data_IF_977657030935
#
_entry.id   IF_977657030935
#
_cell.length_a   1.000
_cell.length_b   1.000
_cell.length_c   1.000
_cell.angle_alpha   90.00
_cell.angle_beta   90.00
_cell.angle_gamma   90.00
#
_symmetry.space_group_name_H-M   'P 1'
#
loop_
_entity.id
_entity.type
_entity.pdbx_description
1 polymer ?
#
# COMPACT_ATOMS: atom_id res chain seq x y z
N UNK A 1 -18.21 -10.14 -50.91
CA UNK A 1 -17.44 -9.43 -50.31
C UNK A 1 -18.22 -8.34 -49.11
N UNK A 2 -17.91 -9.11 -48.24
CA UNK A 2 -17.86 -8.51 -46.69
C UNK A 2 -16.87 -8.19 -46.34
N UNK A 3 -16.43 -7.24 -46.12
CA UNK A 3 -15.21 -6.42 -45.12
C UNK A 3 -15.24 -6.92 -44.40
N UNK A 4 -13.98 -7.84 -43.70
CA UNK A 4 -13.19 -8.32 -42.59
C UNK A 4 -13.05 -7.33 -41.24
N UNK A 5 -13.65 -6.96 -40.56
CA UNK A 5 -13.56 -5.95 -39.44
C UNK A 5 -13.05 -6.62 -38.76
N UNK A 6 -11.70 -5.90 -38.91
CA UNK A 6 -10.20 -6.40 -37.79
C UNK A 6 -10.61 -6.45 -36.74
N UNK A 7 -10.55 -7.81 -36.39
CA UNK A 7 -10.08 -7.54 -34.34
C UNK A 7 -8.91 -7.24 -34.30
N UNK A 8 -9.01 -6.46 -33.19
CA UNK A 8 -8.07 -5.64 -32.79
C UNK A 8 -7.28 -7.38 -31.75
N UNK A 9 -6.12 -7.39 -31.66
CA UNK A 9 -5.21 -8.03 -31.44
C UNK A 9 -5.55 -8.25 -29.99
N UNK A 10 -5.78 -9.53 -29.57
CA UNK A 10 -5.96 -10.57 -28.50
C UNK A 10 -5.04 -9.62 -27.13
N UNK A 11 -5.19 -8.73 -26.27
CA UNK A 11 -4.58 -7.58 -25.51
C UNK A 11 -4.02 -6.29 -25.43
N UNK A 12 -4.83 -5.38 -26.57
CA UNK A 12 -5.20 -4.13 -27.15
C UNK A 12 -6.26 -3.36 -26.01
N UNK A 13 -5.84 -2.38 -25.65
CA UNK A 13 -6.37 -1.04 -25.38
C UNK A 13 -8.20 -1.36 -25.71
N UNK A 14 -9.30 -0.82 -24.96
CA UNK A 14 -10.69 -0.47 -25.84
C UNK A 14 -9.92 0.72 -26.75
N UNK A 15 -10.28 1.04 -27.83
CA UNK A 15 -10.20 2.05 -28.39
C UNK A 15 -10.26 3.89 -27.71
N UNK A 16 -11.19 4.01 -27.21
CA UNK A 16 -11.27 5.11 -26.06
C UNK A 16 -10.05 5.27 -24.82
N UNK A 17 -10.08 3.95 -24.35
CA UNK A 17 -8.40 4.03 -23.67
C UNK A 17 -7.68 4.52 -24.26
N UNK A 18 -7.51 3.97 -25.67
CA UNK A 18 -6.16 3.91 -26.13
C UNK A 18 -6.20 5.45 -26.98
N UNK A 19 -6.86 5.99 -27.15
CA UNK A 19 -7.10 7.50 -27.86
C UNK A 19 -6.75 8.53 -26.67
N UNK A 20 -7.26 8.86 -25.00
CA UNK A 20 -6.85 8.80 -23.90
C UNK A 20 -5.32 8.70 -23.75
N UNK A 21 -4.60 7.41 -23.47
CA UNK A 21 -3.59 7.06 -23.52
C UNK A 21 -2.29 8.06 -24.05
N UNK A 22 -3.13 7.55 -25.79
CA UNK A 22 -2.44 8.10 -27.05
C UNK A 22 -2.02 10.05 -26.86
N UNK A 23 -3.16 10.47 -26.40
CA UNK A 23 -3.48 12.10 -26.22
C UNK A 23 -2.26 12.31 -25.13
N UNK A 24 -2.63 11.70 -24.41
CA UNK A 24 -0.94 12.11 -23.10
C UNK A 24 0.19 12.31 -23.22
N UNK A 25 0.59 13.58 -22.46
CA UNK A 25 2.17 13.66 -22.68
C UNK A 25 2.85 12.85 -22.12
N UNK A 26 3.08 11.56 -21.31
CA UNK A 26 3.17 11.28 -20.03
C UNK A 26 4.62 11.17 -19.71
N UNK A 27 5.78 11.69 -21.13
CA UNK A 27 7.00 11.82 -20.48
C UNK A 27 7.20 13.16 -19.55
N UNK A 28 6.36 13.96 -19.23
CA UNK A 28 6.08 15.38 -18.76
C UNK A 28 5.46 14.70 -17.40
N UNK A 29 4.73 13.68 -17.30
CA UNK A 29 3.86 13.30 -16.10
C UNK A 29 4.70 12.51 -15.33
N UNK A 30 5.27 12.60 -14.30
CA UNK A 30 5.99 11.78 -13.30
C UNK A 30 4.69 10.90 -12.35
N UNK A 31 4.79 9.39 -11.96
CA UNK A 31 4.65 9.14 -10.62
C UNK A 31 6.16 9.11 -9.76
N UNK A 32 5.42 8.73 -8.98
CA UNK A 32 6.25 8.95 -7.68
C UNK A 32 7.72 8.35 -7.65
N UNK A 33 7.95 7.62 -8.77
CA UNK A 33 9.60 6.48 -8.59
C UNK A 33 9.75 7.01 -10.25
N UNK A 34 9.42 7.79 -11.33
CA UNK A 34 9.78 8.02 -12.35
C UNK A 34 10.80 7.54 -12.45
N UNK A 35 11.81 7.43 -14.03
CA UNK A 35 12.71 7.24 -14.51
C UNK A 35 14.02 6.17 -13.36
N UNK A 36 13.25 5.48 -12.59
CA UNK A 36 14.35 4.62 -11.43
C UNK A 36 14.48 3.17 -12.47
N UNK A 37 15.35 2.83 -12.26
CA UNK A 37 15.43 1.07 -12.67
C UNK A 37 14.66 0.76 -12.62
N UNK A 38 13.95 -0.16 -13.23
CA UNK A 38 13.02 -1.57 -13.30
C UNK A 38 11.59 -1.10 -12.75
N UNK A 39 10.99 0.23 -12.56
CA UNK A 39 10.39 0.61 -12.58
C UNK A 39 9.35 0.83 -13.86
N UNK A 40 8.07 0.61 -14.00
CA UNK A 40 7.29 0.49 -15.13
C UNK A 40 7.05 1.96 -15.41
N UNK A 41 6.86 2.67 -16.38
CA UNK A 41 6.47 4.02 -16.76
C UNK A 41 5.03 3.76 -16.73
N UNK A 42 3.77 4.68 -16.57
CA UNK A 42 2.42 4.86 -16.43
C UNK A 42 1.98 3.94 -17.87
N UNK A 43 2.25 4.79 -18.60
CA UNK A 43 1.37 3.87 -19.42
C UNK A 43 1.98 2.59 -19.58
N UNK A 44 2.67 1.89 -19.62
CA UNK A 44 3.45 0.30 -19.27
C UNK A 44 2.08 -0.33 -18.24
N UNK A 45 2.02 0.34 -17.11
CA UNK A 45 0.93 0.02 -16.23
C UNK A 45 -0.46 -0.11 -16.29
N UNK A 46 -0.80 0.70 -17.34
CA UNK A 46 -2.05 1.21 -17.82
C UNK A 46 -2.39 0.01 -18.77
N UNK A 47 -1.54 -0.15 -19.73
CA UNK A 47 -1.37 -0.92 -20.96
C UNK A 47 -1.74 -2.23 -20.04
N UNK A 48 -0.83 -3.43 -19.08
CA UNK A 48 -0.62 -3.76 -18.55
C UNK A 48 -2.55 -4.39 -17.44
N UNK A 49 -2.86 -3.01 -17.13
CA UNK A 49 -4.00 -3.31 -16.62
C UNK A 49 -5.32 -4.82 -17.14
N UNK A 50 -5.78 -4.69 -18.63
CA UNK A 50 -6.19 -5.67 -19.30
C UNK A 50 -5.39 -6.78 -19.72
N UNK A 51 -4.16 -7.08 -18.86
CA UNK A 51 -3.26 -8.47 -19.79
C UNK A 51 -3.97 -9.88 -19.16
N UNK A 52 -3.70 -10.24 -20.05
CA UNK A 52 -4.24 -11.73 -20.41
C UNK A 52 -3.64 -12.40 -19.34
N UNK A 53 -2.57 -12.39 -19.01
CA UNK A 53 -1.54 -13.15 -18.07
C UNK A 53 -2.14 -12.18 -16.50
N UNK A 54 -3.19 -13.22 -15.45
CA UNK A 54 -3.28 -12.75 -14.50
C UNK A 54 -2.52 -12.37 -13.28
N UNK A 55 -0.89 -13.03 -13.52
CA UNK A 55 -0.10 -12.34 -12.62
C UNK A 55 0.61 -10.89 -12.90
N UNK A 56 0.32 -10.69 -14.24
CA UNK A 56 0.73 -9.52 -14.92
C UNK A 56 -0.62 -8.16 -14.64
N UNK A 57 -1.69 -8.54 -14.74
CA UNK A 57 -2.72 -7.99 -14.48
C UNK A 57 -2.93 -7.50 -12.81
N UNK A 58 -2.41 -8.45 -11.85
CA UNK A 58 -2.92 -8.32 -10.49
C UNK A 58 -1.24 -7.00 -9.95
N UNK A 59 -0.19 -7.43 -10.77
CA UNK A 59 0.62 -6.62 -10.52
C UNK A 59 0.71 -5.10 -11.00
N UNK A 60 0.29 -5.05 -12.65
CA UNK A 60 -0.63 -3.79 -12.67
C UNK A 60 -1.43 -2.87 -11.44
N UNK A 61 -2.42 -3.60 -11.28
CA UNK A 61 -2.73 -2.78 -10.18
C UNK A 61 -2.40 -2.80 -8.58
N UNK A 62 -1.74 -3.38 -8.59
CA UNK A 62 -0.74 -3.22 -7.25
C UNK A 62 0.15 -1.56 -7.57
N UNK A 63 0.84 -1.83 -8.61
CA UNK A 63 1.57 -0.52 -9.16
C UNK A 63 0.63 0.69 -9.12
N UNK A 64 -0.60 0.47 -9.97
CA UNK A 64 -1.82 1.34 -9.87
C UNK A 64 -1.92 2.14 -8.42
N UNK A 65 -1.80 1.51 -6.90
CA UNK A 65 -1.76 2.40 -6.12
C UNK A 65 -0.34 2.57 -5.44
N UNK A 66 0.28 2.03 -5.84
CA UNK A 66 1.76 1.63 -5.47
C UNK A 66 2.39 3.24 -5.57
N UNK A 67 2.46 3.15 -7.05
CA UNK A 67 3.06 4.42 -7.43
C UNK A 67 2.09 6.01 -8.03
N UNK A 68 0.67 5.53 -8.40
CA UNK A 68 -0.05 6.75 -8.64
C UNK A 68 -0.69 7.41 -7.42
N UNK A 69 -0.70 6.26 -6.35
CA UNK A 69 -1.76 6.85 -5.21
C UNK A 69 -0.40 6.83 -3.52
N UNK A 70 0.76 6.37 -3.73
CA UNK A 70 1.29 6.44 -2.68
C UNK A 70 1.26 7.55 -1.56
N UNK A 71 1.01 6.51 -0.71
CA UNK A 71 1.03 6.87 0.76
C UNK A 71 0.16 8.13 0.82
N UNK A 72 -0.93 7.75 -0.02
CA UNK A 72 -2.39 9.00 0.00
C UNK A 72 -2.40 10.37 -1.08
N UNK A 73 -1.44 10.26 -1.64
CA UNK A 73 -0.53 11.53 -2.67
C UNK A 73 -1.45 11.45 -4.21
N UNK A 74 -1.51 12.53 -4.87
CA UNK A 74 -1.81 12.51 -6.31
C UNK A 74 -0.46 13.28 -6.76
N UNK A 75 -0.19 12.61 -7.73
CA UNK A 75 1.20 12.83 -9.01
C UNK A 75 0.49 13.40 -10.22
N UNK A 76 1.61 14.22 -10.77
CA UNK A 76 0.95 14.54 -12.41
C UNK A 76 0.69 13.65 -13.07
N UNK A 77 0.97 12.01 -13.28
CA UNK A 77 0.74 10.87 -13.96
C UNK A 77 -0.99 10.44 -13.42
N UNK A 78 -1.48 10.71 -11.51
CA UNK A 78 -2.60 10.13 -11.38
C UNK A 78 -3.32 10.77 -11.93
N UNK A 79 -3.86 12.13 -12.15
CA UNK A 79 -5.41 12.39 -12.85
C UNK A 79 -5.49 12.16 -14.37
N UNK A 80 -4.24 12.63 -14.89
CA UNK A 80 -4.68 11.54 -16.84
C UNK A 80 -4.76 9.76 -16.68
N UNK A 81 -3.94 9.26 -15.40
CA UNK A 81 -4.51 7.56 -15.30
C UNK A 81 -5.35 7.41 -14.98
N UNK A 82 -6.18 8.52 -14.08
CA UNK A 82 -7.97 7.85 -13.69
C UNK A 82 -8.73 7.89 -14.91
N UNK A 83 -8.41 9.03 -15.65
CA UNK A 83 -9.56 9.09 -17.10
C UNK A 83 -9.14 7.99 -17.83
N UNK A 84 -7.62 7.52 -18.12
CA UNK A 84 -7.71 5.99 -18.84
C UNK A 84 -8.67 5.15 -17.90
N UNK A 85 -8.40 4.68 -16.80
CA UNK A 85 -9.38 3.80 -16.52
C UNK A 85 -10.63 3.77 -16.45
N UNK A 86 -11.03 5.05 -16.35
CA UNK A 86 -12.52 5.07 -16.40
C UNK A 86 -12.75 4.91 -17.77
N UNK A 87 -11.96 4.64 -18.57
CA UNK A 87 -12.39 4.26 -20.12
C UNK A 87 -12.56 2.57 -20.39
N UNK A 88 -11.77 1.75 -19.28
CA UNK A 88 -11.63 0.38 -19.38
C UNK A 88 -12.68 0.03 -18.68
N UNK A 89 -13.80 0.56 -17.85
CA UNK A 89 -15.11 0.09 -16.84
C UNK A 89 -15.77 -0.67 -18.02
N UNK A 90 -16.04 -0.43 -19.03
CA UNK A 90 -16.73 -0.80 -19.86
C UNK A 90 -16.08 -2.35 -21.04
N UNK A 91 -15.40 -2.62 -20.32
CA UNK A 91 -14.24 -3.53 -20.79
C UNK A 91 -15.25 -4.73 -20.27
N UNK A 92 -15.55 -5.89 -21.31
CA UNK A 92 -15.79 -7.58 -20.43
C UNK A 92 -14.54 -8.11 -19.78
N UNK A 93 -13.56 -7.71 -19.96
CA UNK A 93 -12.56 -8.54 -19.55
C UNK A 93 -12.36 -7.79 -18.09
N UNK A 94 -12.80 -6.81 -17.90
CA UNK A 94 -13.02 -6.60 -16.34
C UNK A 94 -14.09 -6.91 -15.30
N UNK A 95 -14.65 -7.94 -16.07
CA UNK A 95 -15.49 -8.77 -15.35
C UNK A 95 -14.49 -9.90 -14.89
N UNK A 96 -13.19 -10.27 -14.66
CA UNK A 96 -12.56 -11.24 -14.33
C UNK A 96 -12.58 -10.77 -12.59
N UNK A 97 -12.57 -12.12 -12.05
CA UNK A 97 -12.46 -12.42 -10.76
C UNK A 97 -10.75 -12.60 -10.21
N UNK A 98 -10.17 -11.74 -9.32
CA UNK A 98 -9.03 -12.14 -8.89
C UNK A 98 -8.86 -11.88 -7.67
N UNK A 99 -7.45 -11.71 -6.52
CA UNK A 99 -7.41 -11.19 -5.46
C UNK A 99 -6.61 -9.73 -5.70
N UNK A 100 -7.47 -8.64 -5.36
CA UNK A 100 -6.56 -7.32 -5.65
C UNK A 100 -5.70 -6.58 -4.22
N UNK A 101 -4.36 -6.86 -4.09
CA UNK A 101 -3.76 -6.19 -2.91
C UNK A 101 -4.41 -4.39 -3.28
N UNK A 102 -4.92 -3.71 -1.94
CA UNK A 102 -4.47 -4.16 -0.76
C UNK A 102 -5.84 -4.50 -0.04
N UNK A 103 -6.95 -5.00 -0.78
CA UNK A 103 -8.18 -5.41 -0.50
C UNK A 103 -8.03 -7.37 0.07
N UNK A 104 -8.43 -7.27 1.00
CA UNK A 104 -9.32 -8.90 1.36
C UNK A 104 -10.10 -9.30 0.35
N UNK A 105 -10.20 -10.60 0.24
CA UNK A 105 -11.47 -11.11 -0.68
C UNK A 105 -10.87 -11.25 -2.22
N UNK A 106 -11.90 -11.85 -3.32
CA UNK A 106 -12.10 -12.01 -4.47
C UNK A 106 -13.01 -10.89 -5.19
N UNK A 107 -12.75 -10.33 -5.80
CA UNK A 107 -13.78 -9.55 -6.91
C UNK A 107 -13.53 -9.10 -8.08
N UNK A 108 -14.52 -9.00 -9.09
CA UNK A 108 -14.43 -8.56 -10.49
C UNK A 108 -13.02 -7.39 -10.27
N UNK A 109 -11.96 -7.21 -11.47
CA UNK A 109 -11.64 -6.33 -12.20
C UNK A 109 -12.10 -5.09 -11.95
N UNK A 110 -12.98 -4.64 -12.50
CA UNK A 110 -14.28 -3.85 -12.41
C UNK A 110 -14.12 -2.86 -11.16
N UNK A 111 -14.99 -4.20 -10.04
CA UNK A 111 -14.64 -3.29 -8.46
C UNK A 111 -13.45 -2.86 -7.87
N UNK A 112 -12.92 -3.48 -8.22
CA UNK A 112 -11.26 -2.87 -8.06
C UNK A 112 -10.77 -1.59 -9.11
N UNK A 113 -10.74 -1.45 -9.95
CA UNK A 113 -10.55 -0.27 -10.69
C UNK A 113 -11.73 0.95 -9.90
N UNK A 114 -12.99 0.82 -10.04
CA UNK A 114 -13.63 1.81 -9.46
C UNK A 114 -12.93 2.13 -7.95
N UNK A 115 -12.67 0.91 -7.32
CA UNK A 115 -12.00 0.95 -6.13
C UNK A 115 -10.83 2.01 -5.66
N UNK A 116 -9.66 1.62 -6.96
CA UNK A 116 -8.65 2.79 -7.31
C UNK A 116 -9.53 4.28 -7.13
N UNK A 117 -10.51 4.34 -8.46
CA UNK A 117 -11.25 5.87 -8.64
C UNK A 117 -12.12 6.31 -7.20
N UNK A 118 -12.57 5.65 -6.26
CA UNK A 118 -12.46 5.67 -4.93
C UNK A 118 -11.84 6.40 -4.21
N UNK A 119 -10.33 5.76 -4.33
CA UNK A 119 -9.33 6.15 -3.25
C UNK A 119 -8.48 7.62 -3.97
N UNK A 120 -8.68 7.75 -5.51
CA UNK A 120 -8.66 8.85 -5.77
C UNK A 120 -9.64 9.78 -5.63
N UNK A 121 -10.76 9.83 -5.25
CA UNK A 121 -11.78 10.77 -5.41
C UNK A 121 -11.92 11.39 -4.21
N UNK A 122 -11.41 10.49 -3.15
CA UNK A 122 -11.26 10.80 -1.43
C UNK A 122 -9.45 11.32 -1.15
N UNK A 123 -9.16 11.24 -2.59
CA UNK A 123 -7.46 12.22 -1.92
C UNK A 123 -8.21 13.39 -2.71
N UNK A 124 -8.80 13.43 -4.12
CA UNK A 124 -8.88 14.94 -4.72
C UNK A 124 -9.74 15.43 -4.00
N UNK A 125 -10.12 15.50 -2.88
CA UNK A 125 -11.51 16.46 -1.93
C UNK A 125 -10.64 16.91 -0.86
N UNK A 126 -9.47 16.57 -0.47
CA UNK A 126 -8.44 16.83 0.49
C UNK A 126 -7.87 18.09 -0.17
N UNK A 127 -7.27 19.36 1.29
CA UNK A 127 -6.33 20.48 0.54
C UNK A 127 -5.14 20.00 0.62
N UNK A 128 -4.17 21.09 -0.01
CA UNK A 128 -3.34 21.14 0.04
C UNK A 128 -2.46 21.02 1.48
N UNK A 129 -2.70 21.63 2.44
CA UNK A 129 -2.73 21.35 4.09
C UNK A 129 -2.82 20.19 4.26
N UNK A 130 -3.22 19.38 3.43
CA UNK A 130 -3.41 17.86 4.17
C UNK A 130 -2.35 16.95 3.73
N UNK A 131 -1.50 17.83 2.77
CA UNK A 131 -0.08 16.88 2.51
C UNK A 131 -0.23 15.90 1.30
N UNK A 132 -1.44 16.30 0.85
CA UNK A 132 -1.91 15.09 -0.01
C UNK A 132 -1.20 15.35 -1.89
N UNK A 133 -0.82 16.28 -2.03
CA UNK A 133 -0.18 16.90 -3.28
C UNK A 133 -0.12 18.04 -3.70
N UNK A 134 0.68 18.39 -4.51
CA UNK A 134 1.10 20.01 -5.08
C UNK A 134 -0.42 20.47 -5.46
N UNK A 135 -0.42 21.92 -5.29
CA UNK A 135 -1.48 22.86 -5.43
C UNK A 135 -1.81 22.61 -7.49
N UNK A 136 -1.03 22.52 -8.22
CA UNK A 136 -1.16 21.55 -9.52
C UNK A 136 -1.74 20.46 -9.49
N UNK A 137 -1.21 19.30 -9.19
CA UNK A 137 -1.68 17.92 -8.88
C UNK A 137 -3.16 17.85 -8.42
N UNK A 138 -3.26 18.79 -7.53
CA UNK A 138 -4.99 18.73 -7.06
C UNK A 138 -6.27 19.42 -7.68
N UNK A 139 -5.38 20.45 -8.80
CA UNK A 139 -5.98 20.88 -9.75
C UNK A 139 -6.60 20.10 -10.92
N UNK A 140 -5.67 19.35 -11.02
CA UNK A 140 -6.14 18.50 -12.30
C UNK A 140 -6.70 17.69 -11.89
N UNK A 141 -6.37 16.95 -10.63
CA UNK A 141 -7.45 15.90 -9.72
C UNK A 141 -8.45 16.41 -9.91
N UNK A 142 -9.39 17.64 -9.23
CA UNK A 142 -10.52 18.03 -9.03
C UNK A 142 -11.12 18.02 -10.50
N UNK A 143 -10.18 18.53 -11.61
CA UNK A 143 -10.81 18.87 -13.35
C UNK A 143 -11.62 17.76 -13.38
N UNK A 144 -10.87 16.81 -13.32
CA UNK A 144 -10.91 15.33 -13.62
C UNK A 144 -12.62 14.59 -13.16
N UNK A 145 -13.32 15.23 -11.90
CA UNK A 145 -14.27 14.44 -11.49
C UNK A 145 -15.45 14.50 -12.36
N UNK A 146 -15.87 15.92 -13.21
CA UNK A 146 -17.20 15.81 -13.70
C UNK A 146 -17.35 14.30 -14.47
N UNK A 147 -15.61 14.39 -15.57
CA UNK A 147 -15.67 13.26 -16.17
C UNK A 147 -15.84 12.06 -15.88
N UNK A 148 -15.19 11.91 -14.93
CA UNK A 148 -14.89 10.66 -13.89
C UNK A 148 -16.54 9.77 -13.49
N UNK A 149 -17.66 10.94 -12.91
CA UNK A 149 -18.53 10.72 -12.56
C UNK A 149 -19.76 10.25 -13.93
N UNK A 150 -19.29 10.83 -14.98
CA UNK A 150 -20.40 10.65 -15.78
C UNK A 150 -20.01 9.16 -16.21
N UNK A 151 -18.72 8.92 -15.97
CA UNK A 151 -18.52 7.53 -16.64
C UNK A 151 -18.44 6.48 -15.21
N UNK A 152 -19.24 6.62 -14.39
CA UNK A 152 -19.51 5.68 -13.30
C UNK A 152 -20.57 5.68 -13.32
N UNK A 153 -21.58 6.70 -13.28
CA UNK A 153 -23.16 6.56 -12.93
C UNK A 153 -23.71 5.86 -13.35
N UNK A 154 -23.05 5.02 -14.54
CA UNK A 154 -24.04 4.08 -15.35
C UNK A 154 -23.68 2.79 -14.50
N UNK A 155 -22.37 2.10 -13.21
CA UNK A 155 -22.31 1.02 -12.69
C UNK A 155 -22.95 1.20 -11.55
N UNK A 156 -23.71 2.39 -10.44
CA UNK A 156 -23.98 2.41 -9.27
C UNK A 156 -25.06 1.72 -9.60
N UNK A 157 -26.21 1.43 -10.72
CA UNK A 157 -27.72 0.35 -10.47
C UNK A 157 -27.29 -0.64 -11.35
N UNK A 158 -26.33 -1.30 -11.93
CA UNK A 158 -25.82 -2.71 -11.97
C UNK A 158 -26.22 -3.83 -11.02
N UNK A 159 -26.19 -4.80 -11.60
CA UNK A 159 -26.77 -5.59 -10.58
C UNK A 159 -25.88 -6.90 -9.17
N UNK A 160 -24.51 -6.87 -10.31
CA UNK A 160 -23.22 -7.45 -9.56
C UNK A 160 -22.79 -6.14 -8.26
N UNK A 161 -22.89 -6.75 -7.18
CA UNK A 161 -23.05 -6.12 -5.71
C UNK A 161 -21.86 -5.36 -5.50
N UNK A 162 -20.75 -6.20 -5.42
CA UNK A 162 -19.53 -5.66 -5.55
C UNK A 162 -18.86 -5.16 -6.49
N UNK A 163 -19.35 -4.37 -7.56
CA UNK A 163 -19.43 -3.09 -8.73
C UNK A 163 -20.24 -2.12 -8.28
N UNK A 164 -21.73 -2.64 -7.74
CA UNK A 164 -22.43 -1.49 -7.25
C UNK A 164 -22.20 -1.17 -6.26
N UNK A 165 -21.49 -1.48 -5.06
CA UNK A 165 -20.98 -1.20 -3.70
C UNK A 165 -19.66 0.12 -4.45
N UNK A 166 -19.24 -0.44 -5.03
CA UNK A 166 -17.56 0.38 -5.49
C UNK A 166 -17.58 1.54 -6.40
N UNK A 167 -18.88 1.38 -7.05
CA UNK A 167 -19.71 2.68 -7.94
C UNK A 167 -19.70 3.54 -7.14
N UNK A 168 -21.02 3.15 -5.59
CA UNK A 168 -21.66 4.35 -5.25
C UNK A 168 -20.73 5.00 -4.24
N UNK A 169 -19.63 3.65 -4.42
CA UNK A 169 -18.50 4.99 -3.24
C UNK A 169 -17.51 5.53 -3.67
N UNK A 170 -17.23 5.39 -5.01
CA UNK A 170 -16.70 6.50 -5.60
C UNK A 170 -17.30 7.27 -6.43
N UNK A 171 -18.72 7.22 -6.59
CA UNK A 171 -19.76 8.55 -6.96
C UNK A 171 -19.77 9.66 -5.49
N UNK A 172 -20.35 8.56 -4.44
CA UNK A 172 -20.40 9.39 -2.88
C UNK A 172 -19.26 10.38 -2.95
N UNK A 173 -17.78 9.68 -3.33
CA UNK A 173 -16.58 10.85 -2.42
C UNK A 173 -16.40 12.19 -4.09
N UNK A 174 -17.09 11.18 -5.09
CA UNK A 174 -16.51 12.68 -6.50
C UNK A 174 -18.02 13.65 -6.45
N UNK A 175 -18.98 13.28 -5.68
CA UNK A 175 -20.05 14.47 -5.31
C UNK A 175 -19.52 15.49 -4.06
N UNK A 176 -18.35 15.38 -3.66
CA UNK A 176 -17.33 16.14 -3.09
C UNK A 176 -17.04 17.64 -4.07
N UNK A 177 -17.22 17.41 -5.23
CA UNK A 177 -16.82 18.18 -5.89
C UNK A 177 -18.31 19.31 -6.11
N UNK A 178 -18.19 20.74 -6.11
CA UNK A 178 -19.34 21.77 -6.07
C UNK A 178 -20.19 21.48 -6.99
N UNK A 179 -19.38 21.17 -8.06
CA UNK A 179 -20.16 20.85 -9.89
C UNK A 179 -21.12 19.96 -9.64
N UNK A 180 -20.44 19.02 -8.70
CA UNK A 180 -21.34 17.94 -8.41
C UNK A 180 -22.31 17.79 -7.46
N UNK A 181 -22.25 18.69 -6.56
CA UNK A 181 -23.31 18.68 -5.34
C UNK A 181 -24.74 18.75 -5.62
N UNK A 182 -25.42 19.08 -6.81
CA UNK A 182 -26.52 18.83 -6.96
C UNK A 182 -27.44 17.60 -7.59
N UNK A 183 -26.43 16.78 -7.67
CA UNK A 183 -26.33 15.51 -7.87
C UNK A 183 -26.70 14.51 -6.50
N UNK A 184 -26.35 14.87 -5.36
CA UNK A 184 -26.16 14.24 -4.17
C UNK A 184 -27.73 13.64 -3.55
N UNK A 185 -28.80 14.38 -3.86
CA UNK A 185 -29.99 13.35 -3.43
C UNK A 185 -30.78 13.00 -4.03
N UNK A 186 -29.84 12.20 -6.06
CA UNK A 186 -29.93 11.21 -6.18
C UNK A 186 -29.69 9.79 -5.38
N UNK A 187 -28.52 10.06 -5.34
CA UNK A 187 -27.81 9.06 -4.77
C UNK A 187 -27.67 8.99 -3.23
N UNK A 188 -27.78 9.26 -2.47
CA UNK A 188 -28.05 9.65 -0.72
C UNK A 188 -29.10 8.15 -0.54
N UNK A 189 -29.97 7.79 -1.13
CA UNK A 189 -31.16 6.47 -0.71
C UNK A 189 -30.08 5.39 -1.00
N UNK A 190 -29.36 5.54 -1.92
CA UNK A 190 -28.74 4.15 -2.40
C UNK A 190 -27.45 4.25 -1.55
N UNK A 191 -26.57 4.94 -1.69
CA UNK A 191 -25.87 5.22 -0.26
C UNK A 191 -25.59 4.66 0.96
N UNK A 192 -26.79 5.39 1.90
CA UNK A 192 -27.36 4.72 2.79
C UNK A 192 -27.85 3.48 3.24
N UNK A 193 -28.83 2.58 1.72
CA UNK A 193 -28.87 1.58 1.53
C UNK A 193 -28.02 0.08 1.79
N UNK A 194 -26.97 0.34 0.63
CA UNK A 194 -25.84 0.09 0.27
C UNK A 194 -24.61 -0.17 1.35
N UNK A 195 -24.23 1.27 1.19
CA UNK A 195 -22.76 1.72 1.76
C UNK A 195 -22.70 1.39 3.15
N UNK A 196 -24.38 1.82 3.41
CA UNK A 196 -23.93 2.13 5.07
C UNK A 196 -23.83 0.76 6.24
N UNK A 197 -24.08 -0.37 5.33
CA UNK A 197 -24.33 -2.08 6.02
C UNK A 197 -23.37 -2.68 5.12
N UNK A 198 -22.04 -2.22 4.42
CA UNK A 198 -21.67 -2.93 3.65
C UNK A 198 -20.55 -3.70 4.70
N UNK A 199 -20.01 -5.25 4.39
CA UNK A 199 -18.81 -5.53 5.19
C UNK A 199 -17.79 -4.78 5.30
N UNK A 200 -17.53 -4.14 4.33
CA UNK A 200 -16.02 -2.96 4.04
C UNK A 200 -16.43 -2.25 4.86
N UNK A 201 -15.45 -1.00 5.76
CA UNK A 201 -15.82 -0.14 6.93
C UNK A 201 -15.49 1.04 6.16
N UNK A 202 -14.50 0.58 5.23
CA UNK A 202 -14.59 2.07 4.49
C UNK A 202 -15.21 2.37 4.12
N UNK A 203 -16.36 1.50 3.40
CA UNK A 203 -17.59 1.88 2.49
C UNK A 203 -18.28 2.34 3.39
N UNK A 204 -18.62 1.63 4.97
CA UNK A 204 -19.45 2.70 5.51
C UNK A 204 -19.09 4.23 6.42
N UNK A 205 -17.70 4.10 6.38
CA UNK A 205 -17.26 5.50 6.71
C UNK A 205 -17.59 6.11 5.66
N UNK A 206 -17.30 5.99 4.39
CA UNK A 206 -17.80 6.79 3.10
C UNK A 206 -19.48 7.13 3.48
N UNK A 207 -20.42 6.35 3.57
CA UNK A 207 -21.40 6.54 3.91
C UNK A 207 -21.71 7.57 4.70
N UNK A 208 -21.60 7.64 5.95
CA UNK A 208 -21.47 8.38 7.38
C UNK A 208 -20.91 9.54 6.82
N UNK A 209 -19.75 9.57 6.24
CA UNK A 209 -19.00 11.17 5.89
C UNK A 209 -19.71 11.66 5.04
N UNK A 210 -20.13 11.24 3.71
CA UNK A 210 -20.70 11.84 2.79
C UNK A 210 -22.23 12.22 2.81
N UNK A 211 -23.31 11.07 3.33
CA UNK A 211 -24.25 11.65 4.08
C UNK A 211 -24.68 12.77 4.83
N UNK A 212 -23.65 12.69 5.95
CA UNK A 212 -23.71 14.01 7.08
C UNK A 212 -23.15 14.96 6.52
N UNK A 213 -22.17 15.37 4.84
CA UNK A 213 -22.13 16.41 4.27
C UNK A 213 -23.12 16.95 3.67
N UNK A 214 -24.00 16.00 3.14
CA UNK A 214 -25.02 16.33 2.52
C UNK A 214 -26.41 16.42 3.28
N UNK A 215 -26.15 16.47 4.46
CA UNK A 215 -27.33 17.28 5.68
C UNK A 215 -28.18 16.12 5.94
N UNK A 216 -27.99 15.01 5.92
CA UNK A 216 -28.76 13.71 6.43
C UNK A 216 -28.63 13.50 7.46
N UNK A 217 -29.31 13.11 8.69
CA UNK A 217 -29.43 12.45 9.67
C UNK A 217 -28.54 11.04 9.44
N UNK A 218 -27.14 11.06 10.40
CA UNK A 218 -26.44 9.95 10.44
C UNK A 218 -26.43 9.39 11.83
N UNK A 219 -26.90 10.12 12.89
CA UNK A 219 -26.77 9.67 14.31
C UNK A 219 -26.74 7.65 13.96
N UNK A 220 -28.14 7.46 13.81
CA UNK A 220 -28.38 6.10 13.55
C UNK A 220 -27.03 4.94 13.26
N UNK A 221 -26.26 5.77 12.42
CA UNK A 221 -25.58 5.06 11.67
C UNK A 221 -23.87 4.74 12.43
N UNK A 222 -23.85 6.46 13.03
CA UNK A 222 -22.43 6.17 14.17
C UNK A 222 -22.86 5.59 15.17
N UNK A 223 -24.43 5.48 15.62
CA UNK A 223 -24.28 4.31 16.95
C UNK A 223 -23.97 3.00 16.55
N UNK A 224 -24.81 2.41 15.52
CA UNK A 224 -24.08 0.75 15.05
C UNK A 224 -22.92 0.86 14.29
N UNK A 225 -21.88 1.83 14.49
CA UNK A 225 -20.54 1.49 14.12
C UNK A 225 -19.76 1.84 15.40
N UNK A 226 -19.93 2.67 16.46
CA UNK A 226 -19.65 2.50 17.55
C UNK A 226 -19.98 1.10 18.20
N UNK A 227 -21.11 0.71 18.20
CA UNK A 227 -21.96 -0.86 19.16
C UNK A 227 -20.64 -1.53 18.26
N UNK A 228 -21.04 -1.62 16.95
CA UNK A 228 -20.48 -2.75 16.53
C UNK A 228 -18.52 -2.92 16.99
N UNK A 229 -17.94 -1.49 16.81
CA UNK A 229 -16.51 -1.58 17.12
C UNK A 229 -16.38 -2.21 18.48
N UNK A 230 -17.66 -1.57 19.59
CA UNK A 230 -16.99 -1.87 20.74
C UNK A 230 -17.48 -3.19 21.00
N UNK A 231 -18.25 -4.06 20.44
CA UNK A 231 -18.43 -5.85 20.49
C UNK A 231 -17.38 -6.48 19.80
N UNK A 232 -16.55 -5.75 18.76
CA UNK A 232 -15.43 -6.27 17.99
C UNK A 232 -14.20 -6.04 19.21
N UNK A 233 -13.90 -5.10 19.46
CA UNK A 233 -12.82 -5.25 20.89
C UNK A 233 -13.37 -5.84 22.18
N UNK A 234 -14.43 -5.74 22.45
CA UNK A 234 -14.47 -6.88 23.57
C UNK A 234 -14.07 -8.34 23.31
N UNK A 235 -14.78 -8.88 22.01
CA UNK A 235 -14.56 -9.98 22.04
C UNK A 235 -12.79 -10.59 21.64
N UNK A 236 -12.86 -9.60 21.25
CA UNK A 236 -10.84 -9.65 20.91
C UNK A 236 -10.53 -9.53 22.34
N UNK A 237 -10.55 -8.98 23.28
CA UNK A 237 -10.09 -9.05 24.57
C UNK A 237 -10.23 -10.32 24.97
N UNK A 238 -11.71 -10.81 25.09
CA UNK A 238 -12.15 -12.16 25.42
C UNK A 238 -11.34 -13.50 24.99
N UNK A 239 -11.50 -13.20 23.46
CA UNK A 239 -10.42 -14.41 22.68
C UNK A 239 -8.85 -14.10 22.86
N UNK A 240 -8.03 -13.09 23.34
CA UNK A 240 -6.78 -13.07 23.66
C UNK A 240 -6.37 -13.55 24.79
N UNK A 241 -7.70 -13.60 26.33
CA UNK A 241 -7.44 -13.80 27.31
C UNK A 241 -6.97 -15.84 27.71
N UNK A 242 -5.86 -15.75 27.57
CA UNK A 242 -5.45 -17.21 28.02
C UNK A 242 -6.12 -18.25 29.07
N UNK A 243 -6.94 -17.40 29.58
CA UNK A 243 -7.47 -17.89 30.82
C UNK A 243 -9.11 -17.87 30.89
N UNK A 244 -9.75 -17.38 29.63
CA UNK A 244 -11.10 -16.94 29.48
C UNK A 244 -11.90 -18.50 29.54
N UNK A 245 -11.74 -19.51 29.48
CA UNK A 245 -11.93 -20.81 29.06
C UNK A 245 -13.48 -20.97 27.95
N UNK A 246 -14.39 -21.00 28.67
CA UNK A 246 -15.65 -21.23 27.88
C UNK A 246 -15.95 -19.54 27.29
N UNK A 247 -15.63 -18.89 27.84
CA UNK A 247 -15.88 -17.04 27.33
C UNK A 247 -14.96 -16.93 26.17
N UNK A 248 -13.97 -17.41 26.46
CA UNK A 248 -12.98 -17.04 25.22
C UNK A 248 -13.41 -18.22 23.81
N UNK A 249 -13.75 -19.40 24.22
CA UNK A 249 -13.91 -19.89 22.94
C UNK A 249 -15.08 -19.33 22.17
N UNK A 250 -16.36 -19.05 22.97
CA UNK A 250 -17.64 -18.24 22.30
C UNK A 250 -17.07 -16.98 22.00
N UNK A 251 -16.32 -15.96 22.10
CA UNK A 251 -15.55 -14.88 21.50
C UNK A 251 -14.97 -15.19 20.35
N UNK A 252 -14.18 -16.27 20.24
CA UNK A 252 -13.14 -16.28 18.85
C UNK A 252 -14.05 -16.91 18.34
N UNK A 253 -15.42 -17.48 18.38
CA UNK A 253 -15.63 -18.43 17.46
C UNK A 253 -17.19 -17.48 16.91
N UNK A 254 -17.25 -16.15 17.81
CA UNK A 254 -18.46 -15.48 17.39
C UNK A 254 -17.70 -13.91 16.40
N UNK A 255 -15.80 -13.95 16.33
CA UNK A 255 -15.59 -13.29 15.81
C UNK A 255 -15.28 -13.98 14.45
N UNK A 256 -14.83 -15.32 14.60
CA UNK A 256 -15.31 -15.95 13.15
C UNK A 256 -16.28 -15.90 12.64
N UNK A 257 -17.34 -15.83 13.25
CA UNK A 257 -18.47 -15.47 12.32
C UNK A 257 -18.99 -14.03 11.78
N UNK A 258 -18.13 -13.31 12.27
CA UNK A 258 -18.09 -11.66 11.49
C UNK A 258 -17.91 -11.61 10.22
N UNK A 259 -18.51 -10.89 9.22
CA UNK A 259 -17.83 -10.75 7.89
C UNK A 259 -16.93 -10.37 8.20
N UNK A 260 -15.74 -10.56 7.15
CA UNK A 260 -14.36 -10.28 7.17
C UNK A 260 -14.54 -8.79 6.53
N UNK A 261 -14.03 -7.82 7.54
CA UNK A 261 -13.27 -6.71 6.65
C UNK A 261 -12.88 -6.43 5.75
N UNK A 262 -13.24 -6.29 4.10
CA UNK A 262 -12.88 -5.99 3.20
C UNK A 262 -11.72 -4.72 2.88
N UNK A 263 -11.80 -3.83 3.45
CA UNK A 263 -11.16 -2.61 3.17
C UNK A 263 -10.06 -2.99 3.63
N UNK A 264 -8.98 -1.82 2.43
CA UNK A 264 -8.12 -2.33 2.73
C UNK A 264 -7.18 -1.51 4.23
N UNK A 265 -6.63 -2.42 5.11
CA UNK A 265 -5.65 -1.95 5.84
C UNK A 265 -4.76 -0.91 6.15
N UNK A 266 -5.78 0.02 7.23
CA UNK A 266 -5.33 1.50 7.74
C UNK A 266 -5.69 2.59 6.87
N UNK A 267 -7.18 2.72 6.45
CA UNK A 267 -7.72 3.41 5.81
C UNK A 267 -8.56 4.34 7.16
N UNK A 268 -8.24 3.95 8.31
CA UNK A 268 -9.24 4.45 9.28
C UNK A 268 -8.68 5.41 10.41
N UNK A 269 -7.26 6.01 10.00
CA UNK A 269 -6.63 6.78 10.88
C UNK A 269 -7.07 8.49 10.53
N UNK A 270 -7.62 8.47 9.61
CA UNK A 270 -7.87 9.96 9.00
C UNK A 270 -8.77 10.28 10.24
N UNK A 271 -8.36 10.60 11.50
CA UNK A 271 -8.25 12.20 12.23
C UNK A 271 -9.75 12.53 12.29
N UNK A 272 -10.77 11.91 13.24
CA UNK A 272 -11.54 12.87 13.92
C UNK A 272 -11.31 13.23 14.74
N UNK A 273 -10.55 14.43 14.83
CA UNK A 273 -10.02 15.64 15.31
C UNK A 273 -11.50 16.09 15.54
N UNK A 274 -12.26 16.23 16.67
CA UNK A 274 -13.38 16.91 17.55
C UNK A 274 -12.13 18.24 17.36
N UNK A 275 -12.94 19.48 17.31
CA UNK A 275 -12.06 20.56 16.55
C UNK A 275 -11.80 21.56 18.07
N UNK A 276 -12.13 20.96 19.03
CA UNK A 276 -12.04 21.53 20.31
C UNK A 276 -11.37 21.19 21.52
N UNK A 277 -10.19 20.26 21.18
CA UNK A 277 -9.22 20.30 22.08
C UNK A 277 -8.17 20.87 21.70
N UNK A 278 -7.70 21.61 22.69
CA UNK A 278 -6.55 22.79 22.28
C UNK A 278 -5.09 22.01 21.89
N UNK A 279 -4.71 22.07 20.71
CA UNK A 279 -3.44 21.88 20.24
C UNK A 279 -2.66 21.86 21.70
N UNK A 280 -2.13 20.77 21.82
CA UNK A 280 -1.28 20.27 22.92
C UNK A 280 -0.08 21.27 22.65
N UNK A 281 -0.06 22.78 23.20
CA UNK A 281 0.80 23.55 22.37
C UNK A 281 2.63 22.73 22.32
N UNK A 282 2.56 22.83 21.06
CA UNK A 282 3.62 22.68 20.60
C UNK A 282 5.14 22.17 21.45
N UNK A 283 5.44 21.58 21.63
CA UNK A 283 6.72 21.54 22.49
C UNK A 283 7.79 22.37 21.86
N UNK A 284 8.30 22.80 22.54
CA UNK A 284 9.40 23.88 21.53
C UNK A 284 10.38 22.63 20.59
N UNK A 285 10.02 22.87 19.45
CA UNK A 285 10.96 21.93 18.57
C UNK A 285 12.23 22.00 18.94
N UNK A 286 12.56 20.41 19.64
CA UNK A 286 14.11 20.24 19.48
C UNK A 286 14.28 20.00 17.99
N UNK A 287 15.44 20.30 17.67
CA UNK A 287 15.99 20.89 16.33
C UNK A 287 16.23 19.04 15.99
N UNK A 288 15.80 18.84 14.57
CA UNK A 288 15.75 17.83 13.80
C UNK A 288 17.24 16.94 14.15
N UNK A 289 17.38 15.75 14.84
CA UNK A 289 18.56 15.14 15.38
C UNK A 289 19.49 14.93 13.88
N UNK A 290 20.69 15.57 13.91
CA UNK A 290 21.51 15.20 13.26
C UNK A 290 21.55 13.51 12.64
N UNK A 291 21.51 13.17 11.06
CA UNK A 291 21.06 12.22 10.34
C UNK A 291 22.51 11.21 10.96
N UNK A 292 22.26 9.58 10.71
CA UNK A 292 22.94 8.55 11.39
C UNK A 292 24.06 9.25 10.50
N UNK A 293 25.02 7.83 10.86
CA UNK A 293 26.79 8.07 9.91
C UNK A 293 26.72 6.66 9.85
N UNK A 294 27.30 5.86 8.79
CA UNK A 294 27.67 4.46 8.76
C UNK A 294 28.95 4.31 9.58
N UNK A 295 29.35 3.09 9.95
CA UNK A 295 29.97 3.06 10.96
C UNK A 295 31.40 2.99 9.36
N UNK A 296 32.60 2.80 9.36
CA UNK A 296 33.56 3.09 8.31
C UNK A 296 34.02 2.03 8.25
N UNK A 297 33.38 0.77 8.42
CA UNK A 297 33.98 -0.61 8.02
C UNK A 297 35.62 -1.12 8.44
N UNK A 298 35.59 -2.15 8.31
CA UNK A 298 36.78 -3.35 9.04
C UNK A 298 38.37 -2.86 8.37
N UNK A 299 39.09 -2.41 8.92
CA UNK A 299 40.48 -2.45 8.08
C UNK A 299 41.01 -3.61 6.83
N UNK A 300 41.68 -2.95 5.81
CA UNK A 300 42.54 -3.21 4.48
C UNK A 300 42.71 -4.94 5.54
N UNK A 301 42.16 -5.84 4.66
CA UNK A 301 42.58 -7.30 4.63
C UNK A 301 42.19 -8.15 5.92
N UNK A 302 40.96 -7.35 7.10
CA UNK A 302 40.55 -8.03 7.85
C UNK A 302 39.39 -9.04 7.47
N UNK A 303 39.99 -10.68 7.29
CA UNK A 303 38.90 -11.73 7.08
C UNK A 303 38.57 -12.54 8.27
N UNK A 304 38.20 -11.77 9.58
CA UNK A 304 37.74 -12.33 10.39
C UNK A 304 35.90 -12.49 9.94
N UNK A 305 34.85 -13.59 10.43
CA UNK A 305 33.43 -13.77 10.64
C UNK A 305 32.86 -12.25 10.90
N UNK A 306 33.26 -11.16 11.49
CA UNK A 306 32.99 -9.96 11.91
C UNK A 306 33.36 -8.98 11.21
N UNK A 307 34.12 -9.44 9.57
CA UNK A 307 34.19 -8.48 8.81
C UNK A 307 33.43 -7.28 8.33
N UNK A 308 33.21 -6.05 8.62
CA UNK A 308 32.24 -5.08 8.03
C UNK A 308 32.67 -4.69 7.01
N UNK A 309 32.01 -4.54 5.93
CA UNK A 309 32.06 -4.09 4.45
C UNK A 309 32.31 -2.12 4.79
N UNK A 310 33.57 -1.73 4.36
CA UNK A 310 33.49 -0.22 4.12
C UNK A 310 33.04 0.07 3.06
N UNK A 311 32.71 1.12 3.44
CA UNK A 311 31.75 2.06 2.38
C UNK A 311 31.34 2.26 0.95
N UNK A 312 33.04 2.13 0.22
CA UNK A 312 33.45 1.86 -1.27
C UNK A 312 33.21 0.99 -1.71
N UNK A 313 32.99 -0.37 -0.32
CA UNK A 313 32.75 -2.04 -1.18
C UNK A 313 31.17 -2.03 -1.16
N UNK A 314 30.67 -0.88 -0.44
CA UNK A 314 29.23 -1.27 -0.60
C UNK A 314 28.25 -0.42 -1.44
N UNK A 315 27.65 -1.15 -2.28
CA UNK A 315 26.46 -0.53 -2.96
C UNK A 315 25.23 0.43 -2.16
N UNK A 316 25.68 1.77 -3.07
CA UNK A 316 24.56 2.19 -2.47
C UNK A 316 22.91 2.23 -2.79
N UNK A 317 22.54 2.43 -2.19
CA UNK A 317 20.58 1.90 -2.49
C UNK A 317 20.03 2.59 -1.88
N UNK A 318 18.81 3.23 -2.18
CA UNK A 318 17.75 4.06 -2.60
C UNK A 318 16.62 3.00 -1.64
N UNK A 319 16.18 3.48 0.14
CA UNK A 319 14.93 3.26 -0.14
C UNK A 319 13.73 3.84 -0.62
N UNK A 320 12.48 3.45 -1.16
CA UNK A 320 11.30 4.28 -0.98
C UNK A 320 10.13 3.55 -0.13
N UNK A 321 9.53 3.98 0.92
CA UNK A 321 8.79 3.45 1.08
C UNK A 321 7.27 2.60 0.22
N UNK A 322 7.07 1.15 0.77
CA UNK A 322 6.26 0.63 -0.05
C UNK A 322 6.64 0.52 -1.27
N UNK A 323 7.88 0.84 -1.88
CA UNK A 323 7.76 1.20 -3.51
C UNK A 323 8.70 -0.21 -3.50
N UNK A 324 9.92 0.08 -2.86
CA UNK A 324 11.60 -0.91 -3.34
C UNK A 324 12.81 -0.46 -2.32
N UNK A 325 13.82 -1.08 -2.45
CA UNK A 325 14.97 -1.01 -2.46
C UNK A 325 15.99 -1.04 -2.91
N UNK A 326 16.73 0.25 -3.39
CA UNK A 326 17.71 -0.21 -4.23
C UNK A 326 17.09 -0.48 -5.65
N UNK A 327 17.59 -1.33 -6.47
CA UNK A 327 17.49 -2.06 -7.91
C UNK A 327 15.83 -2.88 -7.68
N UNK A 328 15.66 -3.44 -6.03
CA UNK A 328 14.13 -3.66 -5.50
C UNK A 328 13.23 -3.47 -5.69
N UNK A 329 12.00 -3.92 -6.27
CA UNK A 329 10.85 -3.78 -6.04
C UNK A 329 9.85 -4.57 -5.14
N UNK A 330 8.96 -4.54 -3.80
CA UNK A 330 7.82 -4.96 -3.87
C UNK A 330 7.18 -5.70 -4.92
N UNK A 331 6.44 -7.06 -4.51
CA UNK A 331 6.19 -7.97 -5.42
C UNK A 331 6.70 -8.41 -6.81
N UNK A 332 8.44 -8.15 -6.66
CA UNK A 332 9.05 -9.21 -8.04
C UNK A 332 8.83 -10.61 -7.16
N UNK A 333 8.93 -11.29 -8.43
CA UNK A 333 9.14 -12.93 -8.34
C UNK A 333 10.83 -12.89 -8.11
N UNK A 334 11.45 -14.28 -7.81
CA UNK A 334 12.36 -14.85 -7.71
C UNK A 334 13.47 -14.14 -9.06
N UNK A 335 12.70 -14.98 -9.80
CA UNK A 335 13.28 -14.68 -11.26
C UNK A 335 14.14 -13.11 -11.72
N UNK A 336 12.87 -12.09 -11.39
CA UNK A 336 12.98 -10.77 -11.58
C UNK A 336 13.98 -10.32 -10.55
N UNK A 337 13.92 -10.86 -9.07
CA UNK A 337 15.60 -10.29 -8.69
C UNK A 337 16.71 -10.90 -8.76
N UNK A 338 16.92 -11.89 -9.65
CA UNK A 338 17.79 -12.84 -10.14
C UNK A 338 18.29 -12.37 -10.77
N UNK A 339 17.52 -11.75 -12.39
CA UNK A 339 17.99 -10.83 -13.37
C UNK A 339 18.06 -9.28 -12.51
N UNK A 340 17.70 -8.44 -12.06
CA UNK A 340 17.65 -7.33 -11.54
C UNK A 340 19.39 -7.30 -11.27
N UNK A 341 19.58 -7.85 -10.04
CA UNK A 341 20.64 -8.18 -9.28
C UNK A 341 21.81 -8.76 -10.55
N UNK A 342 21.89 -9.68 -11.49
CA UNK A 342 22.73 -10.23 -11.58
C UNK A 342 23.41 -11.66 -10.98
N UNK A 343 22.83 -11.77 -9.90
CA UNK A 343 23.56 -12.64 -8.89
C UNK A 343 21.84 -13.93 -9.06
N UNK A 344 22.24 -15.33 -8.72
CA UNK A 344 21.15 -16.14 -8.18
C UNK A 344 21.24 -16.39 -6.59
N UNK A 345 20.08 -16.96 -6.42
CA UNK A 345 20.13 -16.45 -4.91
C UNK A 345 20.78 -17.73 -4.32
N UNK A 346 21.52 -17.89 -3.15
CA UNK A 346 22.81 -18.64 -2.86
C UNK A 346 21.79 -19.91 -2.16
N UNK A 347 20.91 -19.34 -1.47
CA UNK A 347 20.00 -20.09 -0.59
C UNK A 347 19.13 -19.75 -0.79
N UNK A 348 17.67 -20.81 -0.89
CA UNK A 348 16.24 -20.66 -0.92
C UNK A 348 15.50 -21.42 0.23
N UNK A 349 14.73 -21.18 1.05
CA UNK A 349 13.76 -22.01 1.67
C UNK A 349 12.42 -22.26 1.40
N UNK A 350 11.85 -23.21 1.73
CA UNK A 350 10.82 -23.58 1.23
C UNK A 350 9.69 -24.32 2.26
N UNK A 351 8.13 -23.21 1.92
CA UNK A 351 7.58 -24.23 2.60
C UNK A 351 6.55 -25.08 1.86
N UNK A 352 5.93 -26.42 2.71
CA UNK A 352 5.06 -27.08 2.10
C UNK A 352 3.64 -26.52 2.77
N UNK A 353 2.59 -26.31 2.05
CA UNK A 353 0.94 -26.18 1.98
C UNK A 353 0.06 -27.16 0.91
N UNK A 354 0.11 -28.54 1.53
CA UNK A 354 -0.50 -29.72 0.70
C UNK A 354 0.24 -29.57 -0.80
N UNK A 355 -0.17 -29.87 -1.75
CA UNK A 355 0.74 -30.07 -3.22
C UNK A 355 1.88 -28.99 -3.53
N UNK A 356 0.99 -27.74 -3.19
CA UNK A 356 2.39 -26.40 -3.16
C UNK A 356 3.02 -26.32 -2.47
N UNK A 357 4.30 -26.06 -3.50
CA UNK A 357 5.60 -25.23 -2.56
C UNK A 357 5.63 -23.55 -2.60
N UNK A 358 5.74 -23.21 -1.58
CA UNK A 358 5.89 -21.73 -0.98
C UNK A 358 6.68 -21.64 -0.79
N UNK A 359 7.72 -20.32 -1.98
CA UNK A 359 8.67 -19.85 -1.66
C UNK A 359 8.99 -18.68 -0.25
N UNK A 360 9.44 -18.90 0.64
CA UNK A 360 9.97 -18.05 2.01
C UNK A 360 10.60 -17.07 1.90
N UNK A 361 11.86 -17.63 1.80
CA UNK A 361 13.09 -16.51 1.64
C UNK A 361 14.41 -16.66 0.45
N UNK A 362 14.89 -15.84 -0.10
CA UNK A 362 16.14 -16.19 -0.55
C UNK A 362 17.25 -15.57 -0.47
N UNK A 363 18.37 -16.02 0.03
CA UNK A 363 19.53 -15.04 0.18
C UNK A 363 20.58 -14.87 -1.08
N UNK A 364 20.93 -13.52 -1.43
CA UNK A 364 21.73 -12.63 -2.28
C UNK A 364 23.15 -12.42 -1.64
N UNK A 365 24.15 -13.41 -1.82
CA UNK A 365 25.29 -13.41 -0.81
C UNK A 365 26.14 -12.28 -1.66
N UNK A 366 26.13 -12.09 -2.47
CA UNK A 366 27.48 -11.41 -3.28
C UNK A 366 26.68 -9.70 -3.12
N UNK A 367 25.55 -9.78 -3.40
CA UNK A 367 24.53 -8.48 -3.04
C UNK A 367 24.16 -8.23 -1.54
N UNK A 368 24.46 -9.12 -0.79
CA UNK A 368 24.32 -8.79 1.01
C UNK A 368 22.72 -8.67 1.28
N UNK A 369 22.07 -9.27 1.12
CA UNK A 369 20.72 -9.27 0.75
C UNK A 369 19.94 -10.29 1.66
N UNK A 370 18.83 -10.32 2.08
CA UNK A 370 17.62 -11.46 2.12
C UNK A 370 16.44 -10.91 1.54
N UNK A 371 15.60 -11.42 0.72
CA UNK A 371 14.35 -11.49 0.18
C UNK A 371 13.36 -12.42 0.73
N UNK A 372 12.01 -12.00 1.51
CA UNK A 372 11.45 -12.82 1.59
C UNK A 372 9.82 -12.58 0.71
N UNK A 373 9.34 -13.44 1.09
CA UNK A 373 8.18 -13.79 -0.23
C UNK A 373 7.03 -14.51 0.65
N UNK A 374 6.20 -14.01 0.09
CA UNK A 374 4.86 -14.50 0.32
C UNK A 374 4.24 -14.12 -0.90
N UNK A 375 3.13 -15.27 -1.25
CA UNK A 375 2.52 -15.87 -2.36
C UNK A 375 3.44 -15.55 -3.68
N UNK A 376 4.55 -16.56 -3.37
CA UNK A 376 5.62 -16.10 -4.45
C UNK A 376 5.93 -14.50 -5.07
N UNK A 377 5.91 -13.52 -4.27
CA UNK A 377 6.21 -12.24 -4.42
C UNK A 377 6.76 -11.12 -3.57
N UNK A 378 8.01 -11.09 -3.99
CA UNK A 378 8.66 -10.29 -2.71
C UNK A 378 8.30 -9.10 -2.00
N UNK A 379 7.84 -9.51 -0.57
CA UNK A 379 7.38 -8.76 0.17
C UNK A 379 8.32 -7.63 1.56
N UNK A 380 9.43 -8.36 2.01
CA UNK A 380 9.99 -8.04 2.37
C UNK A 380 11.84 -8.01 1.64
N UNK A 381 12.92 -7.13 2.11
CA UNK A 381 14.19 -7.21 2.06
C UNK A 381 14.85 -6.87 3.37
N UNK A 382 15.76 -7.79 3.93
CA UNK A 382 16.30 -7.44 5.13
C UNK A 382 17.78 -7.01 4.05
N UNK A 383 18.38 -6.04 4.66
CA UNK A 383 19.93 -5.32 4.47
C UNK A 383 20.55 -5.64 5.54
N UNK A 384 21.64 -7.02 5.05
CA UNK A 384 22.56 -7.42 5.75
C UNK A 384 23.64 -6.02 6.34
N UNK A 385 23.95 -6.10 7.58
CA UNK A 385 24.52 -5.18 8.30
C UNK A 385 26.31 -5.59 8.07
N UNK A 386 26.62 -6.13 7.61
CA UNK A 386 27.91 -6.19 7.54
C UNK A 386 28.46 -6.49 6.08
N UNK A 387 27.42 -6.95 4.92
CA UNK A 387 28.17 -7.15 3.99
C UNK A 387 26.86 -6.57 2.63
N UNK A 388 26.06 -6.08 3.62
CA UNK A 388 24.71 -5.48 2.28
C UNK A 388 24.77 -4.48 2.24
N UNK A 389 24.29 -3.48 1.11
CA UNK A 389 23.88 -2.28 0.56
C UNK A 389 23.93 -1.52 1.54
N UNK A 390 24.46 -0.31 1.55
CA UNK A 390 24.06 1.01 2.42
C UNK A 390 23.12 1.39 1.75
N UNK A 391 22.08 1.72 2.37
CA UNK A 391 20.35 1.93 2.01
C UNK A 391 20.23 3.00 2.93
N UNK A 392 19.42 4.10 2.40
CA UNK A 392 19.79 5.45 2.18
C UNK A 392 17.90 6.03 2.32
N UNK A 393 17.40 6.29 3.43
CA UNK A 393 16.26 7.25 3.53
C UNK A 393 16.45 8.94 3.53
N UNK A 394 15.60 9.29 1.94
CA UNK A 394 16.48 10.21 1.74
C UNK A 394 18.16 10.36 1.19
N UNK A 395 18.95 11.53 2.43
CA UNK A 395 20.29 11.23 2.26
C UNK A 395 20.91 10.27 4.04
N UNK A 396 20.26 10.03 4.29
CA UNK A 396 20.78 9.05 5.83
C UNK A 396 20.85 7.55 5.74
N UNK A 397 21.98 7.14 5.53
CA UNK A 397 22.30 5.92 6.37
C UNK A 397 21.21 4.93 6.76
N UNK A 398 20.69 3.79 6.84
CA UNK A 398 20.04 2.71 7.11
C UNK A 398 20.55 2.18 7.88
N UNK A 399 21.44 0.80 6.92
CA UNK A 399 22.29 -0.17 7.23
C UNK A 399 23.66 0.16 7.76
N UNK A 400 24.23 -0.41 8.66
CA UNK A 400 25.47 -0.91 9.18
C UNK A 400 25.85 0.69 10.39
N UNK A 401 24.97 1.27 10.72
CA UNK A 401 24.52 2.50 11.29
C UNK A 401 24.63 2.18 13.06
N UNK A 402 24.88 2.82 14.24
CA UNK A 402 24.16 2.70 15.59
C UNK A 402 22.87 2.93 15.55
N UNK A 403 22.08 1.57 16.10
CA UNK A 403 21.01 1.48 16.34
C UNK A 403 19.99 3.33 16.84
N UNK A 404 20.81 3.46 17.92
CA UNK A 404 20.00 4.57 18.84
C UNK A 404 19.85 5.67 18.04
N UNK A 405 20.94 5.73 17.11
CA UNK A 405 21.04 7.05 16.12
C UNK A 405 20.15 7.12 15.42
N UNK A 406 19.98 6.15 14.50
CA UNK A 406 18.61 5.70 13.40
C UNK A 406 17.40 5.95 13.94
N UNK A 407 16.94 5.25 15.23
CA UNK A 407 15.79 5.16 15.90
C UNK A 407 15.64 6.51 16.33
N UNK A 408 16.32 7.26 16.81
CA UNK A 408 16.13 8.97 17.51
C UNK A 408 15.85 9.81 16.30
N UNK A 409 16.66 9.37 14.99
CA UNK A 409 16.39 10.27 14.07
C UNK A 409 15.21 9.87 12.67
N UNK A 410 14.63 8.76 13.45
CA UNK A 410 13.30 8.00 12.66
C UNK A 410 12.02 8.68 13.31
N UNK A 411 11.99 8.57 14.53
CA UNK A 411 11.10 8.87 15.61
C UNK A 411 10.66 10.11 15.18
N UNK A 412 11.54 11.18 15.24
CA UNK A 412 11.30 12.63 14.73
C UNK A 412 10.83 13.38 13.49
N UNK A 413 11.06 11.84 12.24
CA UNK A 413 10.36 11.81 11.14
C UNK A 413 8.89 11.08 11.01
N UNK A 414 8.77 10.31 12.03
CA UNK A 414 6.98 10.20 11.78
C UNK A 414 5.80 10.87 11.64
N UNK A 415 5.67 10.92 10.42
CA UNK A 415 4.32 12.09 10.10
C UNK A 415 3.06 11.70 11.32
N UNK A 416 2.44 10.47 10.95
CA UNK A 416 1.56 9.62 11.97
C UNK A 416 1.36 9.48 13.40
N UNK A 417 0.64 10.20 14.15
CA UNK A 417 0.73 9.39 15.06
C UNK A 417 0.56 8.16 15.81
N UNK A 418 1.17 7.24 16.29
CA UNK A 418 1.07 6.03 16.83
C UNK A 418 1.84 5.48 15.56
N UNK A 419 2.30 5.71 14.91
CA UNK A 419 3.31 4.71 14.08
C UNK A 419 4.74 4.06 14.17
N UNK A 420 4.75 4.45 15.20
CA UNK A 420 5.63 3.64 15.92
C UNK A 420 5.33 2.76 17.03
N UNK A 421 5.67 1.29 15.87
CA UNK A 421 5.46 0.22 17.74
C UNK A 421 6.66 -0.57 17.28
N UNK A 422 6.76 -1.19 18.50
CA UNK A 422 8.21 -2.32 19.01
C UNK A 422 7.35 -3.67 18.44
N UNK A 423 8.35 -4.53 17.69
CA UNK A 423 7.99 -5.93 17.76
C UNK A 423 9.06 -6.60 19.14
N UNK A 424 7.69 -7.86 19.06
CA UNK A 424 8.40 -8.61 20.39
C UNK A 424 9.87 -8.76 20.71
N UNK A 425 10.57 -8.76 19.88
CA UNK A 425 12.15 -8.73 20.12
C UNK A 425 12.69 -7.31 20.60
N UNK A 426 11.65 -6.21 20.56
CA UNK A 426 12.17 -5.23 21.24
C UNK A 426 12.92 -4.08 19.89
N UNK A 427 12.92 -4.67 18.97
CA UNK A 427 13.21 -3.70 17.42
C UNK A 427 12.38 -2.72 16.83
N UNK A 428 12.29 -1.54 17.09
CA UNK A 428 11.44 -0.52 16.52
C UNK A 428 10.91 -0.56 15.08
N UNK A 429 9.50 -0.25 14.74
CA UNK A 429 9.25 -0.79 13.46
C UNK A 429 8.74 0.79 13.02
N UNK A 430 8.35 1.56 12.22
CA UNK A 430 7.47 2.47 11.31
C UNK A 430 6.93 1.94 10.47
N UNK A 431 5.71 2.32 10.97
CA UNK A 431 4.35 1.15 10.01
C UNK A 431 3.59 2.75 9.15
N UNK A 432 4.63 3.64 9.39
CA UNK A 432 4.15 4.33 8.07
C UNK A 432 5.18 4.81 7.22
N UNK A 433 6.40 4.21 6.96
CA UNK A 433 7.62 3.90 6.01
C UNK A 433 7.63 2.67 5.50
N UNK A 434 7.24 1.26 6.13
CA UNK A 434 7.49 -0.25 5.89
C UNK A 434 8.97 -0.54 6.23
N UNK A 435 9.64 0.27 7.75
CA UNK A 435 10.61 -0.03 8.03
C UNK A 435 10.54 -0.77 9.09
N UNK A 436 11.53 -1.43 9.53
CA UNK A 436 11.74 -2.11 11.14
C UNK A 436 13.35 -1.91 11.51
N UNK A 437 13.60 -1.81 11.94
CA UNK A 437 15.31 -1.62 12.55
C UNK A 437 15.61 -2.12 13.20
N UNK A 438 16.04 -3.64 12.45
CA UNK A 438 16.93 -5.07 13.34
C UNK A 438 18.05 -4.54 13.74
N UNK A 439 18.46 -4.98 14.62
CA UNK A 439 20.43 -5.00 15.23
C UNK A 439 20.81 -6.38 14.91
N UNK A 440 22.26 -6.23 14.54
CA UNK A 440 23.05 -7.24 13.92
C UNK A 440 24.29 -7.10 14.28
N UNK A 441 24.64 -7.94 15.37
CA UNK A 441 26.25 -7.86 16.25
C UNK A 441 26.93 -8.14 15.26
N UNK A 442 28.00 -7.18 15.27
CA UNK A 442 29.31 -7.79 14.65
C UNK A 442 30.76 -7.81 15.29
N UNK A 443 31.30 -8.77 16.85
CA UNK A 443 32.09 -8.85 17.32
C UNK A 443 31.19 -8.27 18.35
N UNK A 444 32.06 -6.69 18.86
CA UNK A 444 31.85 -6.09 19.96
C UNK A 444 30.34 -4.73 20.14
N UNK A 445 30.26 -4.48 18.21
CA UNK A 445 29.19 -3.98 18.49
C UNK A 445 28.48 -4.46 17.67
N UNK A 446 27.39 -3.67 17.69
CA UNK A 446 25.65 -3.56 17.31
C UNK A 446 25.35 -2.47 16.03
N UNK A 447 24.74 -3.03 14.82
CA UNK A 447 25.13 -2.30 13.78
C UNK A 447 23.43 -2.29 13.24
N UNK A 448 22.80 -1.25 12.82
CA UNK A 448 21.52 -1.91 12.32
C UNK A 448 21.71 -2.60 10.75
N UNK A 449 20.55 -3.66 10.74
CA UNK A 449 19.86 -4.68 9.79
C UNK A 449 18.51 -3.95 9.21
N UNK A 450 18.29 -2.89 8.70
CA UNK A 450 16.77 -2.40 8.45
C UNK A 450 16.40 -3.95 7.52
N UNK A 451 14.83 -4.04 7.78
CA UNK A 451 14.30 -4.64 7.15
C UNK A 451 12.68 -3.77 6.58
N UNK A 452 12.83 -3.91 5.11
CA UNK A 452 11.92 -2.82 4.38
C UNK A 452 10.96 -3.95 3.97
N UNK A 453 9.42 -3.42 4.42
CA UNK A 453 8.22 -4.03 4.28
C UNK A 453 7.52 -3.56 3.30
N UNK A 454 6.42 -4.33 2.86
CA UNK A 454 5.08 -4.05 1.85
C UNK A 454 4.46 -3.94 3.24
N UNK A 455 3.14 -3.12 3.13
CA UNK A 455 2.05 -2.29 3.91
C UNK A 455 1.44 -3.67 4.68
N UNK A 456 1.29 -4.57 4.08
CA UNK A 456 0.07 -5.70 4.52
C UNK A 456 0.95 -6.93 5.72
N UNK A 457 2.66 -6.43 5.50
CA UNK A 457 3.30 -7.22 6.11
C UNK A 457 3.52 -6.53 7.86
N UNK A 458 3.24 -5.61 8.43
CA UNK A 458 2.77 -4.88 9.45
C UNK A 458 2.80 -5.63 10.38
N UNK A 459 1.50 -6.34 10.16
CA UNK A 459 1.06 -7.35 11.02
C UNK A 459 1.22 -8.87 11.20
N UNK A 460 2.23 -9.00 10.50
CA UNK A 460 2.90 -10.40 10.25
C UNK A 460 3.95 -10.73 10.96
N UNK A 461 4.23 -10.49 12.28
CA UNK A 461 5.36 -10.65 13.34
C UNK A 461 5.47 -12.03 13.50
N UNK A 462 4.31 -12.83 13.26
CA UNK A 462 3.92 -14.46 12.73
C UNK A 462 4.32 -15.12 11.77
N UNK A 463 4.97 -14.29 10.67
CA UNK A 463 5.20 -15.03 9.47
C UNK A 463 6.60 -14.85 8.93
N UNK A 464 7.00 -13.57 9.40
CA UNK A 464 9.00 -14.10 9.36
C UNK A 464 9.17 -15.13 9.81
N UNK A 465 9.91 -16.23 9.25
CA UNK A 465 10.69 -17.24 9.69
C UNK A 465 11.16 -17.65 10.71
N UNK A 466 10.85 -17.96 11.65
CA UNK A 466 11.95 -17.96 13.06
C UNK A 466 13.20 -18.10 12.99
N UNK A 467 13.79 -18.45 12.24
CA UNK A 467 15.45 -17.81 11.77
C UNK A 467 15.93 -16.64 11.61
N UNK A 468 15.13 -15.95 11.53
CA UNK A 468 15.19 -14.20 11.47
C UNK A 468 15.43 -13.76 12.82
N UNK A 469 14.52 -14.34 13.90
CA UNK A 469 14.34 -14.15 15.37
C UNK A 469 15.36 -14.19 15.90
N UNK A 470 15.83 -15.58 15.66
CA UNK A 470 16.88 -16.64 16.65
C UNK A 470 18.43 -16.17 15.68
N UNK A 471 18.78 -15.41 15.77
CA UNK A 471 19.78 -14.36 15.09
C UNK A 471 21.13 -15.49 14.94
N UNK A 472 21.51 -15.76 13.97
CA UNK A 472 22.81 -16.13 13.24
C UNK A 472 24.15 -15.25 13.72
#
# INVERSE_FOLDING_TARGET
MTPDLSGAPAGSLPARAQAELAGTAWAELPHVCTGRHGVPDTPDILGSVLATDPARRVRAVGDLYRLLLNQEQVFPATAPAALVLACLLDDPRTLSEDRWEPRAGRRPLRAELLNWLASFADIARLDVEDGVGTAQNLAAARTARPILHDRIADFCDVDDPLVKEAALAATALLLADPALASSAPRYAPAVREVLAVSADSYYRWIARERLAAWGEDVTGLVTAEEERRAALDRAGELAEDPFGGQEQEQAIRWLEEQPEDTAAPKRLDRRRGDRTAPIPAAAPHEPAPEPPVAVPGSEAGYRGPWRIARQEERAEWTFTPYVGVGPLHFGMTLEEIARVLGEGPAVSSYSHHGEDQQLNYADFTESGIRALFHDGRLGCVAADALTGPQVRLDAAPLTGCTPSHVEDWLVHRTTRPGSLAYSVAGDPVFADLGLAIRSQRAGDIVLTRPLFLLPDWLDLWHALPGEEWNGS
#
